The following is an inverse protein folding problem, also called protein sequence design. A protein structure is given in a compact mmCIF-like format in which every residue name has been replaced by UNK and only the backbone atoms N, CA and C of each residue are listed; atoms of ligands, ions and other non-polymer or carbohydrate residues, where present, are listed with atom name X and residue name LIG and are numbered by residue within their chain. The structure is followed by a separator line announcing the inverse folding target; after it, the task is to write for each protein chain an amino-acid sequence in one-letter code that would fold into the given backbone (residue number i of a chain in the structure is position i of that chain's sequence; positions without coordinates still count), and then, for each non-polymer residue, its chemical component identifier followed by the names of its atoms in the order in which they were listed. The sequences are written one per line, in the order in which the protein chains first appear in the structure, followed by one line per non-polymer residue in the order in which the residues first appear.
data_IF_428748135053
#
_entry.id   IF_428748135053
#
_cell.length_a   1.000
_cell.length_b   1.000
_cell.length_c   1.000
_cell.angle_alpha   90.00
_cell.angle_beta   90.00
_cell.angle_gamma   90.00
#
_symmetry.space_group_name_H-M   'P 1'
#
loop_
_entity.id
_entity.type
_entity.pdbx_description
1 polymer ?
#
# COMPACT_ATOMS: atom_id res chain seq x y z
N UNK A 1 5.38 -18.30 22.55
CA UNK A 1 4.84 -18.72 22.00
C UNK A 1 4.37 -18.11 20.80
N UNK A 2 4.96 -18.73 19.31
CA UNK A 2 5.28 -18.74 18.08
C UNK A 2 3.61 -18.82 17.92
N UNK A 3 3.31 -17.29 17.70
CA UNK A 3 1.86 -17.22 17.20
C UNK A 3 2.02 -16.92 15.40
N UNK A 4 1.98 -18.37 14.83
CA UNK A 4 2.29 -18.27 13.06
C UNK A 4 0.92 -17.59 12.46
N UNK A 5 0.94 -16.11 12.36
CA UNK A 5 -0.09 -15.33 11.76
C UNK A 5 0.58 -15.08 10.80
N UNK A 6 0.63 -16.22 10.29
CA UNK A 6 1.01 -15.82 8.18
C UNK A 6 -0.06 -15.29 7.47
N UNK A 7 -0.17 -13.91 6.98
CA UNK A 7 -0.98 -13.28 6.01
C UNK A 7 -0.70 -14.03 4.98
N UNK A 8 -2.67 -14.48 4.64
CA UNK A 8 -2.62 -15.53 3.74
C UNK A 8 -2.21 -14.44 2.21
N UNK A 9 -2.42 -15.26 1.18
CA UNK A 9 -2.36 -14.54 0.15
C UNK A 9 -3.47 -14.08 -0.86
N UNK A 10 -4.62 -14.47 0.01
CA UNK A 10 -5.87 -13.71 -0.17
C UNK A 10 -5.86 -12.22 0.67
N UNK A 11 -5.16 -12.12 1.73
CA UNK A 11 -5.06 -10.59 2.45
C UNK A 11 -4.21 -9.84 1.29
N UNK A 12 -2.91 -10.15 1.07
CA UNK A 12 -2.14 -9.40 0.06
C UNK A 12 -3.14 -8.97 -1.28
N UNK A 13 -3.80 -10.02 -1.60
CA UNK A 13 -4.92 -10.06 -2.99
C UNK A 13 -5.72 -8.88 -3.24
N UNK A 14 -6.65 -9.13 -1.77
CA UNK A 14 -7.51 -8.13 -1.52
C UNK A 14 -6.96 -6.56 -1.21
N UNK A 15 -6.26 -6.56 -0.53
CA UNK A 15 -5.52 -5.03 -0.37
C UNK A 15 -4.72 -4.37 -1.68
N UNK A 16 -4.17 -5.18 -2.70
CA UNK A 16 -3.42 -5.28 -3.41
C UNK A 16 -4.89 -4.41 -4.35
N UNK A 17 -5.85 -5.33 -4.95
CA UNK A 17 -7.12 -5.13 -5.66
C UNK A 17 -7.74 -3.47 -4.95
N UNK A 18 -7.97 -3.06 -3.92
CA UNK A 18 -8.39 -2.46 -3.30
C UNK A 18 -7.26 -1.10 -2.94
N UNK A 19 -6.34 -1.38 -3.29
CA UNK A 19 -4.91 -0.40 -4.05
C UNK A 19 -5.04 0.39 -5.55
N UNK A 20 -5.58 -0.80 -6.55
CA UNK A 20 -6.14 -0.72 -7.45
C UNK A 20 -6.93 -0.25 -8.18
N UNK A 21 -8.62 -0.26 -7.03
CA UNK A 21 -9.71 0.57 -6.87
C UNK A 21 -9.24 1.59 -6.56
N UNK A 22 -8.64 2.23 -5.90
CA UNK A 22 -7.95 3.66 -5.17
C UNK A 22 -7.73 4.35 -6.82
N UNK A 23 -6.46 3.37 -7.75
CA UNK A 23 -5.69 4.26 -8.49
C UNK A 23 -7.19 4.63 -9.51
N UNK A 24 -7.91 3.21 -10.13
CA UNK A 24 -9.05 3.39 -11.21
C UNK A 24 -10.13 4.20 -11.16
N UNK A 25 -10.14 4.44 -9.38
CA UNK A 25 -10.97 5.49 -9.27
C UNK A 25 -11.24 7.04 -9.97
N UNK A 26 -9.73 7.63 -10.54
CA UNK A 26 -9.35 8.40 -11.36
C UNK A 26 -9.84 8.57 -12.41
N UNK A 27 -10.05 7.50 -13.29
CA UNK A 27 -10.80 7.11 -14.65
C UNK A 27 -12.63 7.72 -14.49
N UNK A 28 -13.38 7.17 -12.89
CA UNK A 28 -14.22 7.45 -12.97
C UNK A 28 -14.50 9.31 -12.60
N UNK A 29 -13.69 9.20 -11.33
CA UNK A 29 -14.03 11.07 -11.13
C UNK A 29 -12.98 12.09 -11.80
N UNK A 30 -13.08 12.46 -13.28
CA UNK A 30 -12.60 13.46 -13.47
C UNK A 30 -12.28 14.93 -13.20
N UNK A 31 -12.39 14.65 -11.84
CA UNK A 31 -12.48 16.48 -11.32
C UNK A 31 -10.86 16.72 -11.49
N UNK A 32 -10.71 17.85 -11.42
CA UNK A 32 -8.96 18.18 -11.34
C UNK A 32 -8.96 18.37 -9.89
N UNK A 33 -9.76 18.86 -8.87
CA UNK A 33 -9.77 17.95 -7.55
C UNK A 33 -9.44 16.82 -6.66
N UNK A 34 -9.87 15.86 -7.82
CA UNK A 34 -9.68 14.39 -6.99
C UNK A 34 -8.60 13.99 -8.05
N UNK A 35 -7.98 14.50 -8.82
CA UNK A 35 -7.16 14.10 -9.59
C UNK A 35 -5.71 14.90 -8.68
N UNK A 36 -5.67 15.72 -7.60
CA UNK A 36 -4.93 16.10 -6.83
C UNK A 36 -5.00 15.65 -5.67
N UNK A 37 -6.13 14.67 -5.30
CA UNK A 37 -6.19 13.86 -4.12
C UNK A 37 -5.63 13.06 -4.34
N UNK A 38 -6.15 11.90 -4.92
CA UNK A 38 -5.72 10.48 -5.14
C UNK A 38 -4.26 9.98 -5.05
N UNK A 39 -3.25 10.95 -5.36
CA UNK A 39 -2.17 10.27 -4.59
C UNK A 39 -2.01 10.06 -3.74
N UNK A 40 -2.92 11.27 -2.29
CA UNK A 40 -2.62 10.96 -0.71
C UNK A 40 -3.58 10.12 -0.52
N UNK A 41 -4.67 9.62 -1.63
CA UNK A 41 -5.23 8.29 -0.65
C UNK A 41 -4.79 7.09 -0.82
N UNK A 42 -4.16 6.87 -2.14
CA UNK A 42 -3.24 5.73 -2.06
C UNK A 42 -1.81 5.80 -1.09
N UNK A 43 -1.76 6.98 -0.60
CA UNK A 43 -0.24 7.04 0.29
C UNK A 43 -1.16 6.56 1.56
N UNK A 44 -2.26 7.43 2.45
CA UNK A 44 -3.30 7.02 3.22
C UNK A 44 -3.49 5.40 3.51
N UNK A 45 -3.74 4.97 2.43
CA UNK A 45 -4.18 3.66 2.21
C UNK A 45 -2.57 2.53 3.06
N UNK A 46 -1.77 2.70 2.05
CA UNK A 46 -0.57 2.10 2.16
C UNK A 46 -0.05 2.20 4.00
N UNK A 47 -0.59 3.85 4.55
CA UNK A 47 -0.01 4.06 5.54
C UNK A 47 -1.00 2.93 6.79
N UNK A 48 -2.23 3.13 6.56
CA UNK A 48 -3.29 2.38 7.52
C UNK A 48 -3.34 0.82 7.52
N UNK A 49 -3.14 0.38 5.82
CA UNK A 49 -2.56 -0.92 6.11
C UNK A 49 -1.59 -1.51 6.50
N UNK A 50 0.08 -0.38 6.63
CA UNK A 50 0.87 -1.22 7.72
C UNK A 50 0.76 -1.43 9.37
N UNK A 51 -0.55 -0.53 9.74
CA UNK A 51 -1.14 -0.82 11.09
C UNK A 51 -2.43 -1.67 10.96
N UNK A 52 -2.66 -2.15 9.93
CA UNK A 52 -3.03 -3.66 9.94
C UNK A 52 -2.55 -5.16 10.20
N UNK A 53 -1.11 -4.61 9.31
CA UNK A 53 0.13 -5.37 9.02
C UNK A 53 0.49 -5.93 10.98
N UNK A 54 1.15 -5.15 11.18
CA UNK A 54 1.01 -5.20 13.07
C UNK A 54 0.26 -5.52 13.55
N UNK A 55 -0.94 -4.85 13.51
CA UNK A 55 -2.19 -5.62 14.59
C UNK A 55 -2.48 -7.11 14.34
N UNK A 56 -2.35 -7.81 13.21
CA UNK A 56 -2.35 -8.99 12.66
C UNK A 56 -1.27 -10.00 13.04
N UNK A 57 -0.30 -9.35 12.35
CA UNK A 57 1.33 -9.92 13.33
C UNK A 57 1.98 -9.87 14.82
N UNK A 58 1.66 -8.90 15.05
CA UNK A 58 2.27 -8.68 16.56
C UNK A 58 3.59 -8.14 15.97
N UNK A 59 4.10 -8.13 14.65
CA UNK A 59 5.80 -8.40 14.30
C UNK A 59 5.87 -7.08 13.46
N UNK A 60 7.14 -6.44 14.04
CA UNK A 60 7.35 -5.38 13.13
C UNK A 60 8.72 -6.06 11.77
N UNK A 61 8.66 -7.10 11.83
CA UNK A 61 9.65 -8.00 10.29
C UNK A 61 8.87 -6.88 8.91
N UNK A 62 10.12 -6.13 8.53
CA UNK A 62 9.96 -5.62 7.22
C UNK A 62 9.27 -6.23 5.68
N UNK A 63 10.11 -7.47 5.84
CA UNK A 63 9.42 -8.30 4.66
C UNK A 63 7.95 -9.15 5.05
N UNK A 64 7.32 -8.94 5.97
CA UNK A 64 5.80 -8.84 5.84
C UNK A 64 4.94 -7.52 5.24
N UNK A 65 5.78 -6.46 5.11
CA UNK A 65 5.52 -5.22 4.49
C UNK A 65 5.50 -4.97 3.07
N UNK A 66 6.63 -6.27 2.55
CA UNK A 66 6.64 -5.99 0.97
C UNK A 66 5.77 -6.67 0.49
N UNK A 67 5.52 -7.78 0.27
CA UNK A 67 4.74 -8.59 -0.52
C UNK A 67 3.42 -7.44 -0.64
N UNK A 68 3.02 -6.42 -0.36
CA UNK A 68 1.54 -5.61 -0.51
C UNK A 68 1.93 -4.84 -1.60
N UNK A 69 3.03 -3.89 -1.52
CA UNK A 69 3.80 -3.01 -2.69
C UNK A 69 3.97 -4.29 -3.79
N UNK A 70 4.50 -5.26 -3.81
CA UNK A 70 4.37 -6.09 -4.69
C UNK A 70 3.58 -6.63 -5.41
N UNK A 71 2.70 -7.23 -4.53
CA UNK A 71 1.32 -7.34 -5.21
C UNK A 71 0.78 -6.20 -5.78
N UNK A 72 0.17 -5.15 -5.31
CA UNK A 72 0.18 -3.45 -5.81
C UNK A 72 0.53 -3.84 -6.67
N UNK A 73 1.83 -3.94 -7.11
CA UNK A 73 2.53 -3.30 -8.08
C UNK A 73 2.39 -4.20 -9.58
N UNK A 74 2.15 -5.58 -9.37
CA UNK A 74 2.09 -6.65 -10.14
C UNK A 74 0.58 -6.55 -10.76
N UNK A 75 -0.15 -6.03 -10.05
CA UNK A 75 -1.60 -5.58 -10.28
C UNK A 75 -1.81 -4.23 -11.79
N UNK A 76 -1.21 -3.59 -10.88
CA UNK A 76 -1.04 -2.38 -11.75
C UNK A 76 -0.40 -2.42 -13.24
N UNK A 77 1.05 -3.09 -12.39
CA UNK A 77 1.26 -3.24 -14.14
C UNK A 77 0.49 -4.50 -15.25
N UNK A 78 -0.37 -4.91 -14.77
CA UNK A 78 -0.99 -6.19 -15.34
C UNK A 78 -2.50 -5.41 -16.02
N UNK A 79 -2.98 -4.62 -15.23
CA UNK A 79 -3.67 -3.14 -15.67
C UNK A 79 -3.29 -2.53 -17.28
N UNK A 80 -2.09 -1.70 -16.49
CA UNK A 80 -1.44 -0.97 -17.43
C UNK A 80 -1.13 -1.57 -18.95
N UNK A 81 -0.70 -3.38 -18.92
CA UNK A 81 -0.59 -4.04 -19.94
C UNK A 81 -2.01 -4.21 -20.85
N UNK A 82 -3.04 -4.53 -20.05
CA UNK A 82 -4.48 -4.60 -20.58
C UNK A 82 -5.00 -3.03 -21.11
N UNK A 83 -4.45 -1.91 -20.71
CA UNK A 83 -4.53 -0.86 -21.26
C UNK A 83 -4.26 -0.59 -22.66
N UNK A 84 -2.70 -0.97 -22.15
CA UNK A 84 -1.59 -0.70 -23.48
C UNK A 84 -2.42 -1.65 -24.74
N UNK A 85 -2.59 -3.50 -24.30
CA UNK A 85 -3.24 -3.88 -25.69
C UNK A 85 -4.55 -3.49 -25.78
N UNK A 86 -5.59 -2.83 -25.34
CA UNK A 86 -6.46 -1.94 -25.74
C UNK A 86 -6.18 -0.65 -26.55
N UNK A 87 -5.19 -0.58 -27.12
CA UNK A 87 -4.52 0.96 -27.37
C UNK A 87 -4.75 2.12 -26.42
N UNK A 88 -5.38 2.25 -25.21
CA UNK A 88 -5.26 2.99 -24.32
C UNK A 88 -4.43 3.25 -23.31
N UNK A 89 -3.32 2.71 -23.52
CA UNK A 89 -2.17 2.50 -22.68
C UNK A 89 -1.50 3.77 -23.06
N UNK A 90 -0.65 4.48 -21.81
CA UNK A 90 0.24 5.80 -22.04
C UNK A 90 1.63 5.40 -22.58
N UNK A 91 2.24 5.94 -23.14
CA UNK A 91 3.53 5.77 -23.57
C UNK A 91 4.36 6.00 -22.32
N UNK A 92 4.42 6.53 -22.00
CA UNK A 92 4.94 6.76 -20.00
C UNK A 92 4.17 5.51 -19.22
N UNK A 93 4.33 4.51 -19.45
CA UNK A 93 3.77 3.45 -18.55
C UNK A 93 4.96 3.01 -17.86
N UNK A 94 5.98 2.88 -18.14
CA UNK A 94 6.68 2.96 -16.97
C UNK A 94 7.35 3.76 -16.20
N UNK A 95 7.41 5.08 -16.43
CA UNK A 95 7.35 6.16 -15.63
C UNK A 95 6.19 6.02 -14.14
N UNK A 96 4.80 6.01 -14.78
CA UNK A 96 3.62 5.72 -13.93
C UNK A 96 4.19 4.47 -13.34
N UNK A 97 4.72 3.32 -13.32
CA UNK A 97 4.93 2.50 -13.01
C UNK A 97 6.07 2.47 -11.70
N UNK A 98 6.61 3.52 -11.88
CA UNK A 98 7.88 3.93 -11.32
C UNK A 98 7.33 4.61 -9.86
N UNK A 99 6.47 5.84 -10.75
CA UNK A 99 5.66 6.76 -9.39
C UNK A 99 4.64 5.80 -8.27
N UNK A 100 4.10 4.79 -8.66
CA UNK A 100 3.44 3.85 -8.41
C UNK A 100 4.19 3.29 -7.55
N UNK A 101 5.20 2.55 -7.56
CA UNK A 101 6.55 2.23 -6.70
C UNK A 101 6.87 2.89 -5.59
N UNK A 102 7.14 4.02 -5.94
CA UNK A 102 7.91 5.25 -5.03
C UNK A 102 6.41 5.73 -4.30
N UNK A 103 5.31 5.82 -4.48
CA UNK A 103 4.53 6.19 -3.63
C UNK A 103 3.96 4.96 -2.50
N UNK A 104 3.63 3.54 -3.46
CA UNK A 104 3.60 2.87 -2.62
C UNK A 104 4.31 1.93 -1.13
N UNK A 105 6.29 2.40 -2.06
CA UNK A 105 7.01 1.95 -1.05
C UNK A 105 7.08 2.91 0.15
N UNK A 106 7.33 4.00 -0.55
CA UNK A 106 7.35 5.47 0.54
C UNK A 106 6.73 5.63 1.79
N UNK A 107 5.23 5.37 1.37
CA UNK A 107 4.14 5.30 1.90
C UNK A 107 3.77 3.77 3.31
N UNK A 108 4.58 3.06 2.53
CA UNK A 108 4.48 2.01 3.64
C UNK A 108 5.77 1.82 4.20
N UNK A 109 6.52 2.63 4.02
CA UNK A 109 8.01 2.78 4.99
C UNK A 109 7.38 3.44 5.86
N UNK A 110 6.68 4.88 5.71
CA UNK A 110 6.06 5.85 6.20
C UNK A 110 5.00 5.35 7.77
N UNK A 111 4.07 4.36 6.92
CA UNK A 111 3.03 3.49 8.04
C UNK A 111 4.28 2.68 8.99
N UNK A 112 5.40 1.98 8.35
CA UNK A 112 5.75 1.07 9.46
C UNK A 112 6.52 1.75 10.75
N UNK A 113 7.10 2.92 10.30
CA UNK A 113 7.82 4.18 11.06
C UNK A 113 7.02 4.35 12.11
N UNK A 114 5.57 4.90 11.87
CA UNK A 114 4.20 5.11 12.65
C UNK A 114 3.98 4.20 14.18
N UNK A 115 3.72 2.77 13.17
CA UNK A 115 3.64 2.16 14.09
C UNK A 115 5.18 1.95 15.21
N UNK A 116 6.35 1.57 14.58
CA UNK A 116 7.40 1.51 16.09
C UNK A 116 7.14 2.51 16.95
N UNK A 117 7.00 4.09 16.35
CA UNK A 117 6.94 5.03 17.26
C UNK A 117 5.95 4.43 18.12
N UNK A 118 4.95 4.72 17.71
CA UNK A 118 3.49 3.97 18.40
C UNK A 118 3.66 2.93 19.47
N UNK A 119 4.45 2.04 19.17
CA UNK A 119 5.14 1.30 20.07
C UNK A 119 6.02 1.50 21.47
N UNK A 120 7.05 2.17 20.55
CA UNK A 120 7.59 2.62 21.62
C UNK A 120 6.95 4.08 22.88
N UNK A 121 6.46 4.93 22.43
CA UNK A 121 5.78 5.45 23.21
C UNK A 121 4.84 4.66 24.22
N UNK A 122 4.39 3.50 23.74
CA UNK A 122 3.01 2.76 24.95
C UNK A 122 4.76 2.45 25.64
N UNK A 123 5.05 1.76 25.35
CA UNK A 123 6.59 0.62 26.26
C UNK A 123 7.15 2.05 27.29
N UNK A 124 7.24 3.12 26.66
CA UNK A 124 7.81 4.46 27.55
C UNK A 124 6.67 4.62 28.81
N UNK A 125 5.39 4.69 28.50
CA UNK A 125 3.85 4.85 29.13
C UNK A 125 3.93 3.87 30.15
N UNK A 126 4.13 2.44 30.00
CA UNK A 126 4.20 1.43 31.27
C UNK A 126 4.89 1.15 31.71
N UNK A 127 6.21 1.73 31.70
CA UNK A 127 7.03 1.94 32.74
C UNK A 127 7.32 2.73 33.27
N UNK A 128 6.53 3.94 33.28
CA UNK A 128 6.75 5.15 34.11
C UNK A 128 5.28 5.32 35.13
N UNK A 129 4.81 3.85 35.17
CA UNK A 129 3.91 3.36 36.00
C UNK A 129 3.97 2.50 36.88
#
# INVERSE_FOLDING_TARGET
MKNNNKLSFGFYLSNGLMGILIYLSYHIFQSALFLSIQPYLLIAFFIAYSFVVYKKTESMEIWRYIPIVGTYIVLFALVMAYEYIKGRGSEFWIYELLIQLSIAGTSLFIGYGLVYITLRIKELRNNNK
#
